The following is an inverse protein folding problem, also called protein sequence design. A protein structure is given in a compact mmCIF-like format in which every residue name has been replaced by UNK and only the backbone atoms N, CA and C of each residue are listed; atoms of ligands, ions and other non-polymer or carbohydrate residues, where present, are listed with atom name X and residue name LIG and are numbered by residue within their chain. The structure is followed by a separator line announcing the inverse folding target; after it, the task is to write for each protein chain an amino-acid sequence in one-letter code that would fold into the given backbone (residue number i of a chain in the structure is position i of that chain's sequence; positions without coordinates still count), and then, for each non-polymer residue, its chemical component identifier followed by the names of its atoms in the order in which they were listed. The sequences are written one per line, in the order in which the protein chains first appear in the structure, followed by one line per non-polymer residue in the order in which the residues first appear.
data_IF_675117486975
#
_entry.id   IF_675117486975
#
_cell.length_a   1.000
_cell.length_b   1.000
_cell.length_c   1.000
_cell.angle_alpha   90.00
_cell.angle_beta   90.00
_cell.angle_gamma   90.00
#
_symmetry.space_group_name_H-M   'P 1'
#
loop_
_entity.id
_entity.type
_entity.pdbx_description
1 polymer ?
#
# COMPACT_ATOMS: atom_id res chain seq x y z
N UNK A 1 -5.92 -4.29 3.55
CA UNK A 1 -5.17 -3.97 5.13
C UNK A 1 -3.34 -3.54 4.64
N UNK A 2 -2.94 -4.58 3.74
CA UNK A 2 -1.50 -4.25 3.56
C UNK A 2 -1.35 -2.17 2.61
N UNK A 3 -2.34 -1.88 2.30
CA UNK A 3 -2.37 -0.41 1.70
C UNK A 3 -2.58 0.12 2.59
N UNK A 4 -3.28 -0.35 3.67
CA UNK A 4 -3.55 0.59 5.07
C UNK A 4 -2.53 0.92 6.28
N UNK A 5 -1.63 -0.25 6.17
CA UNK A 5 -0.72 -0.18 6.59
C UNK A 5 0.59 0.70 6.53
N UNK A 6 0.51 0.57 5.17
CA UNK A 6 1.91 1.81 4.45
C UNK A 6 1.57 3.00 4.72
N UNK A 7 0.63 3.32 5.11
CA UNK A 7 -0.08 5.45 5.70
C UNK A 7 0.30 5.96 7.26
N UNK A 8 1.25 4.68 8.01
CA UNK A 8 1.57 5.31 9.52
C UNK A 8 3.16 5.18 9.45
N UNK A 9 3.84 5.30 8.47
CA UNK A 9 5.20 5.57 8.86
C UNK A 9 5.79 6.33 7.49
N UNK A 10 6.36 7.42 7.41
CA UNK A 10 7.96 7.42 8.60
C UNK A 10 8.03 9.01 9.09
N UNK A 11 8.61 9.82 9.63
CA UNK A 11 9.22 10.43 10.12
C UNK A 11 11.06 10.99 9.41
N UNK A 12 11.40 11.78 8.39
CA UNK A 12 12.53 11.85 8.05
C UNK A 12 13.19 10.89 7.29
N UNK A 13 14.40 11.38 6.56
CA UNK A 13 15.16 11.93 6.40
C UNK A 13 15.41 12.68 5.05
N UNK A 14 16.53 13.42 4.70
CA UNK A 14 16.59 14.68 2.96
C UNK A 14 17.59 13.73 2.36
N UNK A 15 17.76 15.21 1.36
CA UNK A 15 18.80 15.36 0.12
C UNK A 15 18.62 14.54 -1.08
N UNK A 16 18.87 15.48 -2.37
CA UNK A 16 19.43 16.59 -2.15
C UNK A 16 18.35 17.88 -3.02
N UNK A 17 18.21 18.16 -4.49
CA UNK A 17 17.45 19.10 -5.23
C UNK A 17 16.15 19.18 -4.38
N UNK A 18 15.47 19.61 -3.68
CA UNK A 18 14.26 19.48 -3.09
C UNK A 18 13.62 20.24 -3.29
N UNK A 19 12.40 19.97 -3.96
CA UNK A 19 11.17 20.65 -4.54
C UNK A 19 11.06 21.62 -2.59
N UNK A 20 10.43 22.84 -2.64
CA UNK A 20 10.78 23.37 -1.43
C UNK A 20 9.20 22.48 -0.22
N UNK A 21 9.52 22.47 0.55
CA UNK A 21 9.52 21.69 1.64
C UNK A 21 8.10 22.47 1.88
N UNK A 22 6.89 21.69 1.80
CA UNK A 22 5.49 22.29 2.01
C UNK A 22 5.59 23.10 3.65
N UNK A 23 4.94 23.53 3.50
CA UNK A 23 4.65 24.66 5.05
C UNK A 23 3.45 23.97 5.58
N UNK A 24 3.23 24.69 6.80
CA UNK A 24 2.36 24.01 8.00
C UNK A 24 0.80 24.14 7.42
N UNK A 25 0.39 24.51 6.43
CA UNK A 25 -0.93 25.68 5.74
C UNK A 25 -0.69 24.44 4.52
N UNK A 26 0.13 24.21 3.93
CA UNK A 26 -0.20 23.27 2.73
C UNK A 26 -0.11 21.61 3.04
N UNK A 27 0.54 21.35 4.07
CA UNK A 27 0.77 19.95 4.85
C UNK A 27 -0.83 20.02 5.35
N UNK A 28 -1.45 21.12 6.52
CA UNK A 28 -2.44 20.89 7.03
C UNK A 28 -3.25 20.92 5.87
N UNK A 29 -3.33 21.65 4.47
CA UNK A 29 -4.43 20.97 3.29
C UNK A 29 -4.27 19.70 2.72
N UNK A 30 -3.04 19.18 2.92
CA UNK A 30 -3.12 17.62 2.07
C UNK A 30 -3.74 16.67 3.29
N UNK A 31 -3.34 16.82 4.29
CA UNK A 31 -4.13 16.08 5.56
C UNK A 31 -5.73 15.94 5.98
N UNK A 32 -6.00 17.41 5.35
CA UNK A 32 -7.92 17.91 5.50
C UNK A 32 -7.90 17.25 3.84
N UNK A 33 -7.34 16.89 2.60
CA UNK A 33 -7.38 16.26 1.72
C UNK A 33 -7.39 14.61 1.71
N UNK A 34 -6.57 14.26 2.70
CA UNK A 34 -6.53 12.88 2.99
C UNK A 34 -7.49 12.33 3.68
N UNK A 35 -7.93 12.58 4.62
CA UNK A 35 -9.17 12.55 5.54
C UNK A 35 -10.54 11.03 4.76
N UNK A 36 -10.65 11.43 3.92
CA UNK A 36 -11.88 10.72 3.07
C UNK A 36 -11.01 9.37 2.84
N UNK A 37 -10.12 8.96 2.49
CA UNK A 37 -9.47 8.37 2.11
C UNK A 37 -9.31 7.50 3.66
N UNK A 38 -8.62 8.03 4.66
CA UNK A 38 -8.70 7.49 6.20
C UNK A 38 -9.87 6.98 6.59
N UNK A 39 -10.87 7.95 6.30
CA UNK A 39 -12.08 7.34 6.92
C UNK A 39 -12.81 5.89 6.42
N UNK A 40 -13.01 6.07 4.64
CA UNK A 40 -13.20 5.33 4.18
C UNK A 40 -12.26 3.63 4.46
N UNK A 41 -11.01 3.89 4.90
CA UNK A 41 -10.10 2.86 5.51
C UNK A 41 -10.44 2.16 6.51
N UNK A 42 -10.58 3.22 7.59
CA UNK A 42 -11.36 2.33 8.93
C UNK A 42 -13.47 2.27 9.02
N UNK A 43 -13.79 2.31 7.79
CA UNK A 43 -14.86 2.06 7.70
C UNK A 43 -15.01 0.72 7.14
N UNK A 44 -14.34 0.51 6.05
CA UNK A 44 -14.11 -0.80 5.50
C UNK A 44 -13.53 -2.07 6.86
N UNK A 45 -12.66 -1.34 7.35
CA UNK A 45 -11.80 -2.40 8.53
C UNK A 45 -12.70 -2.59 9.73
N UNK A 46 -14.21 -1.72 10.06
CA UNK A 46 -15.24 -1.75 10.73
C UNK A 46 -16.22 -2.75 9.99
N UNK A 47 -16.44 -2.21 8.90
CA UNK A 47 -17.84 -3.12 8.53
C UNK A 47 -17.41 -4.59 8.08
N UNK A 48 -16.20 -4.85 7.55
CA UNK A 48 -15.39 -5.87 6.77
C UNK A 48 -14.91 -7.39 7.77
N UNK A 49 -14.07 -6.63 8.12
CA UNK A 49 -12.75 -7.09 9.16
C UNK A 49 -11.73 -7.04 8.59
N UNK A 50 -10.52 -7.37 8.70
CA UNK A 50 -8.96 -7.72 7.87
C UNK A 50 -8.82 -8.70 6.85
N UNK A 51 -10.47 -8.74 5.87
CA UNK A 51 -10.14 -10.16 5.23
C UNK A 51 -11.20 -10.19 4.46
N UNK A 52 -11.80 -9.36 3.93
CA UNK A 52 -12.78 -8.92 2.84
C UNK A 52 -12.70 -8.39 1.44
N UNK A 53 -11.63 -7.42 1.87
CA UNK A 53 -11.50 -6.14 0.35
C UNK A 53 -11.41 -6.77 -0.99
N UNK A 54 -11.30 -7.92 -1.07
CA UNK A 54 -11.54 -8.96 -2.47
C UNK A 54 -12.62 -9.05 -2.84
N UNK A 55 -13.42 -9.63 -1.41
CA UNK A 55 -15.09 -10.35 -1.59
C UNK A 55 -16.02 -9.59 -1.73
N UNK A 56 -15.63 -8.13 -2.22
CA UNK A 56 -17.00 -7.04 -2.23
C UNK A 56 -16.22 -6.29 -3.54
N UNK A 57 -15.21 -7.11 -4.39
CA UNK A 57 -14.00 -6.41 -4.95
C UNK A 57 -13.97 -5.80 -6.57
N UNK A 58 -15.14 -5.06 -7.09
CA UNK A 58 -15.74 -4.43 -7.53
C UNK A 58 -16.04 -3.03 -7.05
N UNK A 59 -16.91 -2.88 -6.62
CA UNK A 59 -17.73 -1.59 -5.53
C UNK A 59 -16.88 -0.98 -4.96
N UNK A 60 -16.13 -1.46 -3.62
CA UNK A 60 -15.22 -1.03 -3.39
C UNK A 60 -13.88 -0.59 -3.61
N UNK A 61 -14.00 -0.79 -4.53
CA UNK A 61 -12.47 -0.53 -5.28
C UNK A 61 -12.72 0.73 -6.24
N UNK A 62 -13.75 0.48 -6.60
CA UNK A 62 -14.42 2.02 -7.99
C UNK A 62 -14.53 3.27 -6.68
N UNK A 63 -15.30 2.91 -5.46
CA UNK A 63 -15.60 3.97 -4.44
C UNK A 63 -13.82 4.41 -3.71
N UNK A 64 -12.82 3.48 -3.83
CA UNK A 64 -11.66 4.07 -3.63
C UNK A 64 -11.00 4.65 -4.21
N UNK A 65 -11.35 3.99 -5.92
CA UNK A 65 -10.50 4.83 -7.18
C UNK A 65 -11.24 6.98 -7.00
N UNK A 66 -12.95 6.84 -6.67
CA UNK A 66 -13.39 7.96 -6.61
C UNK A 66 -12.44 8.99 -5.84
N UNK A 67 -12.45 8.35 -4.43
CA UNK A 67 -11.43 9.12 -3.38
C UNK A 67 -10.45 9.70 -3.89
N UNK A 68 -10.20 8.84 -4.65
CA UNK A 68 -8.29 9.11 -4.72
C UNK A 68 -8.21 10.41 -5.94
N UNK A 69 -9.22 10.35 -6.69
CA UNK A 69 -9.58 11.09 -7.63
C UNK A 69 -9.64 12.44 -7.11
N UNK A 70 -10.60 12.64 -5.96
CA UNK A 70 -11.18 13.83 -5.64
C UNK A 70 -9.79 14.13 -4.35
N UNK A 71 -9.00 13.55 -3.83
CA UNK A 71 -7.66 13.44 -3.30
C UNK A 71 -6.87 14.26 -4.30
N UNK A 72 -6.83 13.61 -5.37
CA UNK A 72 -5.79 14.40 -6.74
C UNK A 72 -6.30 15.73 -6.93
N UNK A 73 -7.75 16.01 -7.25
CA UNK A 73 -8.10 17.26 -7.16
C UNK A 73 -7.90 18.04 -6.10
N UNK A 74 -8.27 17.90 -5.13
CA UNK A 74 -7.65 18.75 -4.22
C UNK A 74 -6.37 18.98 -3.35
N UNK A 75 -5.23 18.83 -3.53
CA UNK A 75 -4.29 18.38 -4.12
C UNK A 75 -3.50 19.31 -5.09
N UNK A 76 -4.69 19.27 -6.21
CA UNK A 76 -3.99 19.95 -7.54
C UNK A 76 -2.92 21.07 -7.69
N UNK A 77 -3.27 22.06 -6.56
CA UNK A 77 -2.76 23.21 -6.19
C UNK A 77 -1.47 23.38 -5.19
N UNK A 78 -1.06 21.85 -4.75
CA UNK A 78 0.16 21.82 -3.91
C UNK A 78 1.44 21.79 -4.50
N UNK A 79 2.36 22.67 -4.81
CA UNK A 79 3.66 22.63 -5.48
C UNK A 79 4.75 22.44 -4.92
N UNK A 80 4.70 21.89 -3.39
CA UNK A 80 5.94 21.38 -3.01
C UNK A 80 6.05 20.31 -2.58
N UNK A 81 7.05 19.63 -2.07
CA UNK A 81 7.27 18.36 -1.31
C UNK A 81 6.85 17.79 -0.20
N UNK A 82 5.60 17.05 -0.06
CA UNK A 82 5.06 16.24 0.47
C UNK A 82 4.64 14.64 0.68
N UNK A 83 5.43 14.21 1.56
CA UNK A 83 5.68 12.51 1.55
C UNK A 83 4.07 11.89 1.48
N UNK A 84 3.25 12.96 2.19
CA UNK A 84 1.77 12.34 1.84
C UNK A 84 0.95 12.22 0.70
N UNK A 85 1.42 13.26 -0.35
CA UNK A 85 0.95 12.82 -1.36
C UNK A 85 1.85 11.83 -2.51
N UNK A 86 2.64 12.11 -2.37
CA UNK A 86 4.24 10.98 -3.03
C UNK A 86 3.59 9.49 -2.27
N UNK A 87 3.13 9.09 -1.25
CA UNK A 87 3.25 7.65 -0.82
C UNK A 87 1.14 7.15 -1.29
N UNK A 88 0.28 8.03 -1.33
CA UNK A 88 -0.61 8.01 -1.96
C UNK A 88 -0.69 7.95 -3.54
N UNK A 89 -0.34 8.81 -4.10
CA UNK A 89 -0.15 8.44 -5.64
C UNK A 89 0.54 7.27 -5.75
N UNK A 90 1.74 6.83 -5.26
CA UNK A 90 2.42 5.40 -5.13
C UNK A 90 1.44 4.76 -5.13
N UNK A 91 0.80 4.46 -4.01
CA UNK A 91 -0.50 3.27 -3.54
C UNK A 91 -1.44 3.30 -4.85
N UNK A 92 -1.63 4.52 -5.01
CA UNK A 92 -3.56 4.70 -6.11
C UNK A 92 -3.04 4.75 -7.56
N UNK A 93 -2.22 5.63 -7.76
CA UNK A 93 -2.26 6.33 -9.50
C UNK A 93 -1.63 5.06 -10.57
N UNK A 94 -1.59 4.09 -11.00
CA UNK A 94 -1.39 3.45 -10.66
C UNK A 94 -2.76 2.69 -11.25
N UNK A 95 -2.80 2.08 -9.95
CA UNK A 95 -4.32 0.87 -9.85
C UNK A 95 -5.69 1.91 -10.19
N UNK A 96 -5.40 3.25 -9.88
CA UNK A 96 -7.10 3.80 -10.40
C UNK A 96 -7.01 4.85 -11.68
N UNK A 97 -5.76 4.03 -12.50
CA UNK A 97 -5.30 4.77 -13.38
C UNK A 97 -5.11 3.51 -14.80
N UNK A 98 -4.17 3.60 -15.22
CA UNK A 98 -3.52 2.92 -16.57
C UNK A 98 -3.83 1.26 -15.92
N UNK A 99 -3.99 0.59 -14.72
CA UNK A 99 -4.02 -0.66 -13.98
C UNK A 99 -5.87 -0.93 -13.76
N UNK A 100 -6.40 -0.20 -13.40
CA UNK A 100 -7.57 -0.32 -13.65
C UNK A 100 -8.39 -1.57 -14.20
N UNK A 101 -8.76 -1.69 -15.38
CA UNK A 101 -9.00 -2.78 -16.14
C UNK A 101 -8.51 -3.60 -15.38
N UNK A 102 -6.96 -4.25 -15.39
CA UNK A 102 -6.65 -5.30 -14.83
C UNK A 102 -7.07 -5.44 -13.28
N UNK A 103 -6.97 -4.57 -12.21
CA UNK A 103 -7.57 -4.92 -10.73
C UNK A 103 -9.06 -5.14 -11.27
N UNK A 104 -9.73 -4.99 -12.19
CA UNK A 104 -11.22 -5.28 -12.01
C UNK A 104 -11.78 -6.45 -12.73
N UNK A 105 -10.40 -6.92 -13.81
CA UNK A 105 -10.51 -8.26 -14.47
C UNK A 105 -9.72 -9.42 -13.24
N UNK A 106 -8.96 -9.19 -12.66
CA UNK A 106 -8.57 -10.16 -11.43
C UNK A 106 -8.65 -10.08 -9.95
N UNK A 107 -9.61 -8.84 -10.01
CA UNK A 107 -10.56 -9.00 -8.52
C UNK A 107 -10.82 -10.45 -7.70
N UNK A 108 -12.14 -10.71 -8.32
CA UNK A 108 -12.46 -12.18 -8.29
C UNK A 108 -11.45 -13.13 -8.05
N UNK A 109 -10.84 -13.03 -8.78
CA UNK A 109 -9.68 -14.19 -8.31
C UNK A 109 -8.40 -14.33 -7.49
N UNK A 110 -8.23 -12.72 -7.04
CA UNK A 110 -7.82 -12.19 -5.34
C UNK A 110 -8.96 -12.33 -4.69
N UNK A 111 -10.10 -12.43 -4.76
CA UNK A 111 -10.94 -12.67 -3.86
C UNK A 111 -11.01 -14.08 -3.75
N UNK A 112 -10.73 -15.41 -4.00
CA UNK A 112 -10.53 -16.82 -4.32
C UNK A 112 -9.38 -17.05 -3.56
N UNK A 113 -8.06 -16.32 -3.64
CA UNK A 113 -6.75 -16.24 -3.26
C UNK A 113 -7.27 -16.09 -1.81
N UNK A 114 -7.54 -15.04 -1.60
CA UNK A 114 -7.79 -14.14 -0.30
C UNK A 114 -8.61 -15.63 1.05
N UNK A 115 -9.15 -16.15 -0.24
CA UNK A 115 -9.80 -17.25 0.90
C UNK A 115 -9.02 -18.41 0.75
N UNK A 116 -7.75 -18.96 0.46
CA UNK A 116 -6.89 -19.95 0.59
C UNK A 116 -5.96 -20.06 1.90
N UNK A 117 -6.27 -21.20 2.99
CA UNK A 117 -5.37 -21.52 3.76
C UNK A 117 -3.66 -21.11 3.83
N UNK A 118 -3.17 -21.69 2.74
CA UNK A 118 -2.36 -21.20 2.62
C UNK A 118 -2.00 -19.58 2.11
N UNK A 119 -2.80 -18.80 1.88
CA UNK A 119 -2.58 -17.31 1.86
C UNK A 119 -2.65 -16.64 2.60
N UNK A 120 -3.99 -17.59 3.73
CA UNK A 120 -3.83 -16.73 4.77
C UNK A 120 -2.79 -16.73 5.59
N UNK A 121 -1.78 -18.19 6.00
CA UNK A 121 -0.88 -18.46 6.64
C UNK A 121 0.52 -17.74 6.27
N UNK A 122 0.37 -16.87 4.67
CA UNK A 122 1.03 -16.29 4.92
C UNK A 122 0.63 -14.65 5.14
N UNK A 123 -0.35 -14.23 5.67
CA UNK A 123 -0.84 -13.13 5.65
C UNK A 123 -0.54 -13.07 7.61
N UNK A 124 -1.34 -13.95 8.46
CA UNK A 124 -0.48 -14.26 9.57
C UNK A 124 1.04 -14.32 9.84
N UNK A 125 1.59 -14.88 9.22
CA UNK A 125 3.33 -14.79 9.19
C UNK A 125 3.76 -13.39 9.00
N UNK A 126 3.08 -12.61 8.19
CA UNK A 126 3.45 -11.30 7.71
C UNK A 126 3.10 -10.10 8.88
N UNK A 127 1.70 -10.68 10.13
CA UNK A 127 1.37 -9.53 10.57
C UNK A 127 2.17 -9.94 11.75
N UNK A 128 2.50 -11.03 11.91
CA UNK A 128 3.28 -11.49 13.32
C UNK A 128 5.41 -10.92 13.11
N UNK A 129 5.33 -11.40 11.76
CA UNK A 129 6.34 -10.22 11.70
C UNK A 129 6.53 -8.79 12.06
N UNK A 130 5.72 -7.85 11.33
CA UNK A 130 5.07 -6.63 11.76
C UNK A 130 5.45 -6.50 13.02
N UNK A 131 4.05 -7.29 14.14
CA UNK A 131 4.45 -6.66 15.13
C UNK A 131 5.20 -7.00 15.86
N UNK A 132 6.23 -8.03 15.78
CA UNK A 132 7.78 -7.97 16.34
C UNK A 132 8.38 -7.25 15.94
N UNK A 133 8.34 -6.32 14.83
CA UNK A 133 9.06 -5.30 14.10
C UNK A 133 8.89 -3.92 15.02
N UNK A 134 7.58 -3.71 15.34
CA UNK A 134 6.96 -2.38 16.20
C UNK A 134 7.63 -2.41 17.36
N UNK A 135 8.42 -3.38 17.61
CA UNK A 135 9.09 -3.77 19.17
C UNK A 135 10.58 -3.21 19.25
N UNK A 136 10.85 -3.18 17.84
CA UNK A 136 12.52 -2.37 17.67
C UNK A 136 12.37 -1.03 17.86
N UNK A 137 10.74 -0.63 17.03
CA UNK A 137 10.44 0.55 16.72
C UNK A 137 11.26 1.93 17.76
N UNK A 138 11.52 1.01 19.46
CA UNK A 138 12.06 2.14 20.07
C UNK A 138 13.24 1.56 20.36
N UNK A 139 14.23 0.85 19.26
CA UNK A 139 15.44 1.16 20.03
C UNK A 139 16.29 1.38 18.65
N UNK A 140 16.11 1.44 17.24
CA UNK A 140 16.40 1.73 16.36
C UNK A 140 15.24 1.79 15.27
N UNK A 141 14.99 3.51 14.40
CA UNK A 141 14.60 3.30 13.16
C UNK A 141 15.15 2.23 12.06
N UNK A 142 16.38 2.39 11.82
CA UNK A 142 17.05 1.93 11.25
C UNK A 142 16.55 0.52 11.07
N UNK A 143 17.10 -0.42 12.60
CA UNK A 143 16.70 -1.81 12.60
C UNK A 143 15.17 -1.81 12.36
N UNK A 144 14.26 -1.29 12.58
CA UNK A 144 12.70 -1.24 12.48
C UNK A 144 12.02 -1.49 11.26
N UNK A 145 13.17 -0.29 10.23
CA UNK A 145 13.06 -0.37 8.53
C UNK A 145 13.10 -1.82 7.81
N UNK A 146 14.24 -1.90 8.97
CA UNK A 146 15.32 -3.81 7.70
C UNK A 146 14.03 -4.87 7.92
N UNK A 147 13.41 -4.83 9.21
CA UNK A 147 12.74 -5.76 9.79
C UNK A 147 10.83 -5.94 9.34
N UNK A 148 10.52 -4.57 9.02
CA UNK A 148 9.43 -4.31 7.88
C UNK A 148 9.78 -4.94 6.42
N UNK A 149 10.58 -4.37 5.91
CA UNK A 149 11.42 -4.63 4.83
C UNK A 149 11.25 -6.44 4.43
N UNK A 150 12.42 -6.86 5.76
CA UNK A 150 12.20 -8.29 6.03
C UNK A 150 10.93 -9.25 6.13
N UNK A 151 9.52 -8.74 6.69
CA UNK A 151 8.72 -9.29 6.23
C UNK A 151 7.46 -8.76 5.59
N UNK A 152 7.81 -7.86 4.74
CA UNK A 152 7.16 -7.73 3.52
C UNK A 152 7.83 -8.80 1.88
N UNK A 153 9.39 -8.81 2.28
CA UNK A 153 9.53 -9.77 1.19
C UNK A 153 9.41 -11.17 1.65
N UNK A 154 9.20 -11.46 3.09
CA UNK A 154 8.71 -13.13 3.44
C UNK A 154 7.48 -12.83 2.94
N UNK A 155 6.03 -12.12 2.83
CA UNK A 155 5.21 -12.12 2.78
C UNK A 155 4.90 -12.26 0.90
N UNK A 156 6.04 -11.78 0.33
CA UNK A 156 5.93 -11.73 -1.15
C UNK A 156 6.01 -13.28 -1.69
N UNK A 157 7.18 -13.36 -1.37
CA UNK A 157 7.81 -14.91 -1.14
C UNK A 157 6.86 -16.22 -1.15
N UNK A 158 5.93 -16.18 -0.02
CA UNK A 158 4.85 -16.42 0.41
C UNK A 158 3.99 -16.66 -0.23
N UNK A 159 3.39 -15.26 -0.73
CA UNK A 159 1.92 -15.46 -1.37
C UNK A 159 2.38 -15.15 -3.10
N UNK A 160 3.92 -15.28 -3.98
CA UNK A 160 3.59 -15.27 -5.18
C UNK A 160 3.38 -16.16 -5.98
N UNK A 161 3.75 -17.48 -5.50
CA UNK A 161 3.69 -18.75 -6.10
C UNK A 161 1.88 -19.51 -6.07
N UNK A 162 1.36 -19.05 -5.13
CA UNK A 162 -0.07 -19.06 -4.50
C UNK A 162 -1.09 -17.99 -6.09
N UNK A 163 -0.60 -16.90 -5.71
CA UNK A 163 -0.93 -15.70 -6.86
C UNK A 163 -0.96 -16.27 -8.29
N UNK A 164 0.23 -16.95 -8.39
CA UNK A 164 1.04 -17.91 -9.42
C UNK A 164 -0.09 -19.02 -10.30
N UNK A 165 -0.35 -19.95 -9.22
CA UNK A 165 -1.04 -20.89 -10.06
C UNK A 165 -2.63 -20.74 -10.01
N UNK A 166 -3.05 -19.69 -9.52
CA UNK A 166 -4.21 -19.45 -9.45
C UNK A 166 -4.76 -18.04 -10.32
N UNK A 167 -4.36 -16.90 -10.41
CA UNK A 167 -4.82 -16.03 -11.19
C UNK A 167 -3.61 -15.57 -12.41
N UNK A 168 -2.52 -16.77 -12.58
CA UNK A 168 -1.63 -16.56 -13.72
C UNK A 168 -0.62 -14.97 -13.63
N UNK A 169 0.51 -15.33 -14.44
CA UNK A 169 1.40 -14.54 -14.04
C UNK A 169 0.98 -13.08 -14.22
N UNK A 170 0.34 -12.46 -15.38
CA UNK A 170 0.02 -11.14 -15.73
C UNK A 170 -0.76 -10.60 -14.12
N UNK A 171 -1.65 -11.66 -13.64
CA UNK A 171 -2.24 -11.20 -12.05
C UNK A 171 -1.08 -11.01 -10.76
N UNK A 172 -0.01 -11.62 -11.40
CA UNK A 172 1.31 -11.33 -10.83
C UNK A 172 1.97 -9.62 -11.42
N UNK A 173 1.91 -9.71 -12.28
CA UNK A 173 2.69 -8.81 -12.65
C UNK A 173 1.93 -7.16 -12.48
N UNK A 174 0.28 -7.33 -12.06
CA UNK A 174 -0.31 -6.22 -11.26
C UNK A 174 0.36 -5.80 -9.59
N UNK A 175 0.18 -7.27 -8.95
CA UNK A 175 0.36 -6.96 -7.46
C UNK A 175 2.01 -6.24 -7.72
N UNK A 176 3.36 -6.91 -8.32
CA UNK A 176 4.37 -6.80 -8.35
C UNK A 176 4.35 -5.28 -8.49
N UNK A 177 3.78 -4.41 -9.56
CA UNK A 177 3.83 -3.10 -9.98
C UNK A 177 3.36 -2.06 -8.98
N UNK A 178 2.34 -2.30 -8.10
CA UNK A 178 1.37 -1.97 -7.19
C UNK A 178 2.12 -1.92 -5.69
N UNK A 179 3.10 -2.82 -5.69
CA UNK A 179 3.87 -3.57 -4.31
C UNK A 179 4.89 -2.40 -4.96
N UNK A 180 6.00 -2.57 -5.68
CA UNK A 180 7.21 -1.88 -5.77
C UNK A 180 6.89 -0.42 -6.00
N UNK A 181 5.98 0.10 -6.65
CA UNK A 181 5.80 1.32 -7.32
C UNK A 181 5.82 2.23 -5.54
N UNK A 182 4.72 1.14 -4.67
CA UNK A 182 4.39 1.87 -3.05
C UNK A 182 5.66 1.93 -2.33
N UNK A 183 6.47 0.67 -2.39
CA UNK A 183 7.32 0.30 -1.54
C UNK A 183 8.86 1.64 -1.88
N UNK A 184 9.07 2.16 -3.29
CA UNK A 184 9.60 2.91 -3.70
C UNK A 184 9.86 4.22 -3.09
N UNK A 185 8.51 4.49 -2.59
CA UNK A 185 8.19 5.48 -1.92
C UNK A 185 8.28 5.39 0.06
N UNK A 186 7.61 4.76 0.16
CA UNK A 186 7.84 4.00 2.01
C UNK A 186 8.77 3.35 2.58
N UNK A 187 9.52 3.06 1.90
CA UNK A 187 10.65 2.06 1.98
C UNK A 187 12.16 1.90 1.05
N UNK A 188 12.09 2.67 0.76
CA UNK A 188 13.42 3.46 -0.62
C UNK A 188 14.72 2.50 -1.01
N UNK A 189 14.98 2.06 0.52
CA UNK A 189 16.28 1.32 0.44
C UNK A 189 16.02 -0.27 0.79
N UNK A 190 14.59 -1.20 0.83
CA UNK A 190 14.38 -1.73 0.69
C UNK A 190 13.99 -3.00 -0.55
N UNK A 191 15.06 -3.58 -0.95
CA UNK A 191 15.57 -4.57 -2.09
C UNK A 191 14.71 -5.63 -2.46
N UNK A 192 13.56 -5.20 -3.07
CA UNK A 192 11.98 -6.32 -2.89
C UNK A 192 12.60 -7.15 -4.62
N UNK A 193 13.01 -7.22 -5.32
CA UNK A 193 13.34 -7.23 -6.99
C UNK A 193 13.24 -8.95 -7.17
N UNK A 194 14.37 -9.38 -5.91
CA UNK A 194 14.45 -11.12 -5.98
C UNK A 194 12.49 -11.68 -5.35
N UNK A 195 11.67 -11.05 -4.62
CA UNK A 195 10.86 -11.70 -4.38
C UNK A 195 9.86 -11.53 -5.44
N UNK A 196 9.78 -9.79 -6.23
CA UNK A 196 8.64 -9.40 -7.16
C UNK A 196 9.06 -10.37 -8.87
N UNK A 197 10.02 -10.56 -8.92
CA UNK A 197 10.68 -11.19 -10.29
C UNK A 197 11.40 -11.89 -10.10
#
# INVERSE_FOLDING_TARGET
MFILVLLVIIHTVATTETPAKCSYDEEKKVNDCLQPMLNYATKLQEETGAMQFPLQGGHVFDQLCSIYNDFKECVSSVNCDSLSIEAVHASYRYMCGTGQPEFHKYAGCFAEVESKREYISCKIAATQAISEAQTSKASSTEEYLSEMCRAMDGYLRCSHPIILEKCGENAWTLVSTVTRDSLGVTMPNCDMHAALF
#
